data_IF_882473700647
#
_entry.id   IF_882473700647
#
_cell.length_a   1.000
_cell.length_b   1.000
_cell.length_c   1.000
_cell.angle_alpha   90.00
_cell.angle_beta   90.00
_cell.angle_gamma   90.00
#
_symmetry.space_group_name_H-M   'P 1'
#
loop_
_entity.id
_entity.type
_entity.pdbx_description
1 polymer ?
#
# COMPACT_ATOMS: atom_id res chain seq x y z
N UNK A 1 31.34 49.12 -20.03
CA UNK A 1 32.41 48.57 -18.83
C UNK A 1 31.38 48.52 -17.83
N UNK A 2 30.40 49.04 -17.16
CA UNK A 2 29.72 48.78 -16.21
C UNK A 2 28.45 47.61 -16.53
N UNK A 3 28.13 47.92 -17.90
CA UNK A 3 26.82 46.93 -18.30
C UNK A 3 27.24 45.25 -18.69
N UNK A 4 28.95 45.32 -18.82
CA UNK A 4 28.81 43.86 -18.92
C UNK A 4 29.47 43.04 -17.89
N UNK A 5 29.85 44.37 -16.82
CA UNK A 5 30.30 43.93 -15.23
C UNK A 5 29.13 43.14 -14.50
N UNK A 6 27.92 43.77 -14.43
CA UNK A 6 26.79 43.75 -13.88
C UNK A 6 26.57 42.29 -14.41
N UNK A 7 26.54 41.66 -15.78
CA UNK A 7 25.88 40.25 -15.93
C UNK A 7 27.04 39.43 -15.69
N UNK A 8 28.11 39.82 -14.98
CA UNK A 8 29.25 38.56 -14.47
C UNK A 8 28.78 38.05 -13.55
N UNK A 9 28.31 39.40 -12.09
CA UNK A 9 28.16 39.20 -10.61
C UNK A 9 26.62 38.00 -11.03
N UNK A 10 25.48 38.54 -11.39
CA UNK A 10 24.41 37.72 -11.33
C UNK A 10 24.71 36.46 -11.47
N UNK A 11 25.95 35.51 -11.55
CA UNK A 11 25.72 33.98 -12.11
C UNK A 11 26.37 33.65 -10.67
N UNK A 12 26.96 34.28 -9.68
CA UNK A 12 28.01 34.10 -8.57
C UNK A 12 26.90 33.42 -6.75
N UNK A 13 25.55 34.39 -7.53
CA UNK A 13 24.79 34.36 -5.94
C UNK A 13 23.23 33.65 -6.94
N UNK A 14 22.96 32.44 -7.07
CA UNK A 14 21.81 31.72 -7.54
C UNK A 14 21.46 31.00 -5.75
N UNK A 15 20.38 31.76 -5.51
CA UNK A 15 19.66 31.14 -4.17
C UNK A 15 19.30 29.89 -4.81
N UNK A 16 19.40 28.46 -3.80
CA UNK A 16 18.65 27.19 -4.30
C UNK A 16 17.07 27.60 -4.05
N UNK A 17 16.40 26.38 -5.46
CA UNK A 17 15.26 26.94 -5.36
C UNK A 17 14.29 25.88 -4.57
N UNK A 18 14.90 25.90 -3.02
CA UNK A 18 14.48 24.95 -1.82
C UNK A 18 13.23 25.48 -0.93
N UNK A 19 12.09 24.97 -0.34
CA UNK A 19 11.26 25.72 0.40
C UNK A 19 11.71 26.15 1.79
N UNK A 20 11.80 27.70 1.81
CA UNK A 20 11.99 28.32 2.68
C UNK A 20 13.33 29.50 2.08
N UNK A 21 13.68 29.37 0.82
CA UNK A 21 14.75 30.23 0.59
C UNK A 21 13.96 31.29 -0.22
N UNK A 22 12.57 31.73 -0.34
CA UNK A 22 12.01 32.08 -1.42
C UNK A 22 11.55 33.30 -0.27
N UNK A 23 11.85 35.12 -0.35
CA UNK A 23 10.95 35.47 0.32
C UNK A 23 9.15 35.93 0.00
N UNK A 24 8.97 35.75 0.53
CA UNK A 24 7.33 35.81 -0.60
C UNK A 24 6.70 37.40 -0.83
N UNK A 25 7.04 37.60 -1.96
CA UNK A 25 5.97 38.51 -2.64
C UNK A 25 4.79 38.46 -2.46
N UNK A 26 4.06 37.07 -2.39
CA UNK A 26 2.72 37.36 -1.87
C UNK A 26 2.10 38.17 -0.85
N UNK A 27 2.71 39.00 0.39
CA UNK A 27 2.41 40.41 0.86
C UNK A 27 2.26 41.19 0.07
N UNK A 28 3.02 41.61 -1.11
CA UNK A 28 3.23 42.83 -1.88
C UNK A 28 2.26 42.80 -2.82
N UNK A 29 1.12 42.11 -3.43
CA UNK A 29 0.37 42.16 -4.60
C UNK A 29 -1.13 42.23 -3.75
N UNK A 30 -1.39 42.81 -3.63
CA UNK A 30 -2.94 42.74 -2.83
C UNK A 30 -4.21 42.36 -3.87
N UNK A 31 -3.80 42.95 -5.37
CA UNK A 31 -5.12 42.78 -6.66
C UNK A 31 -4.72 41.45 -7.55
N UNK A 32 -5.04 40.52 -7.51
CA UNK A 32 -4.78 39.68 -8.80
C UNK A 32 -5.56 39.67 -10.10
N UNK A 33 -5.75 40.39 -10.98
CA UNK A 33 -6.80 40.30 -11.92
C UNK A 33 -6.87 38.43 -12.02
N UNK A 34 -7.80 37.33 -12.41
CA UNK A 34 -7.73 36.64 -13.13
C UNK A 34 -8.35 36.62 -14.23
N UNK A 35 -7.39 36.62 -15.51
CA UNK A 35 -8.23 36.45 -16.61
C UNK A 35 -8.52 35.20 -16.97
N UNK A 36 -9.74 35.46 -17.53
CA UNK A 36 -10.68 34.23 -18.49
C UNK A 36 -10.18 33.73 -19.30
N UNK A 37 -8.76 32.65 -19.36
CA UNK A 37 -7.95 32.70 -21.08
C UNK A 37 -9.11 31.34 -21.17
N UNK A 38 -9.73 30.56 -20.65
CA UNK A 38 -10.33 29.27 -21.00
C UNK A 38 -12.28 29.62 -20.86
N UNK A 39 -12.82 29.61 -21.94
CA UNK A 39 -14.41 29.61 -22.10
C UNK A 39 -14.57 28.64 -22.54
N UNK A 40 -15.78 27.72 -22.28
CA UNK A 40 -16.08 26.68 -23.15
C UNK A 40 -16.79 27.40 -24.45
N UNK A 41 -16.54 27.75 -25.58
CA UNK A 41 -16.86 28.15 -26.75
C UNK A 41 -16.55 26.48 -27.39
N UNK A 42 -17.61 26.22 -28.57
CA UNK A 42 -17.79 24.76 -29.29
C UNK A 42 -16.06 24.88 -30.25
N UNK A 43 -15.85 25.73 -30.77
CA UNK A 43 -14.83 25.96 -31.39
C UNK A 43 -14.11 27.59 -31.06
N UNK A 44 -13.03 27.29 -30.32
CA UNK A 44 -11.73 28.49 -30.09
C UNK A 44 -10.60 27.99 -30.42
N UNK A 45 -9.52 28.33 -31.06
CA UNK A 45 -7.88 28.39 -30.92
C UNK A 45 -7.81 29.55 -29.91
N UNK A 46 -6.92 29.28 -29.26
CA UNK A 46 -6.39 30.05 -27.98
C UNK A 46 -5.64 30.79 -28.69
N UNK A 47 -6.22 32.16 -29.17
CA UNK A 47 -4.68 33.26 -29.65
C UNK A 47 -4.30 33.87 -28.65
N UNK A 48 -2.77 33.48 -28.41
CA UNK A 48 -1.94 34.09 -27.39
C UNK A 48 -1.23 35.05 -28.70
N UNK A 49 -1.07 36.63 -27.43
CA UNK A 49 -0.39 37.87 -28.61
C UNK A 49 1.14 37.83 -29.12
N UNK A 50 1.84 36.64 -28.66
CA UNK A 50 3.23 36.25 -29.00
C UNK A 50 3.60 35.40 -30.03
N UNK A 51 2.33 34.34 -30.77
CA UNK A 51 2.85 33.29 -31.74
C UNK A 51 1.97 33.93 -33.14
N UNK A 52 2.75 33.89 -33.97
CA UNK A 52 1.90 33.84 -35.10
C UNK A 52 0.79 32.79 -35.52
N UNK A 53 -0.10 33.39 -36.19
CA UNK A 53 -0.87 32.09 -36.51
C UNK A 53 -0.73 31.17 -38.02
N UNK A 54 -0.63 30.38 -37.61
CA UNK A 54 -0.17 29.20 -38.63
C UNK A 54 -1.33 29.14 -40.10
N UNK A 55 -0.74 29.50 -41.11
CA UNK A 55 -2.15 29.43 -42.23
C UNK A 55 -1.70 28.38 -43.08
N UNK A 56 -1.93 27.21 -41.88
CA UNK A 56 -1.33 25.83 -43.61
C UNK A 56 -2.69 25.82 -43.57
N UNK A 57 -3.61 25.35 -42.52
CA UNK A 57 -5.19 25.05 -42.67
C UNK A 57 -6.07 25.57 -43.35
N UNK A 58 -5.68 26.96 -43.96
CA UNK A 58 -6.50 27.73 -44.74
C UNK A 58 -6.62 27.45 -46.32
N UNK A 59 -5.28 26.96 -46.75
CA UNK A 59 -5.03 26.22 -47.85
C UNK A 59 -5.40 25.17 -48.57
N UNK A 60 -5.82 23.95 -47.21
CA UNK A 60 -6.34 23.28 -47.37
C UNK A 60 -7.72 22.38 -48.14
N UNK A 61 -8.28 23.80 -47.34
CA UNK A 61 -10.64 23.99 -47.48
C UNK A 61 -10.38 24.53 -49.02
N UNK A 62 -9.79 25.37 -49.20
CA UNK A 62 -9.47 26.07 -50.94
C UNK A 62 -9.50 24.57 -51.72
N UNK A 63 -8.92 23.45 -51.77
CA UNK A 63 -8.94 22.57 -52.48
C UNK A 63 -9.45 21.51 -52.85
N UNK A 64 -10.19 21.80 -51.53
CA UNK A 64 -11.70 20.27 -51.34
C UNK A 64 -12.83 20.62 -52.26
N UNK A 65 -13.03 22.13 -52.49
CA UNK A 65 -14.10 22.29 -53.14
C UNK A 65 -14.64 22.32 -54.84
N UNK A 66 -13.45 22.31 -55.08
CA UNK A 66 -13.40 22.00 -56.61
C UNK A 66 -13.90 20.65 -57.32
N UNK A 67 -13.72 19.97 -56.77
CA UNK A 67 -14.04 18.16 -57.26
C UNK A 67 -15.21 17.78 -57.21
N UNK A 68 -16.31 18.51 -56.80
CA UNK A 68 -17.51 18.37 -56.41
C UNK A 68 -18.33 18.67 -57.28
N UNK A 69 -18.37 19.58 -58.16
CA UNK A 69 -19.45 19.99 -59.40
C UNK A 69 -19.08 19.21 -61.13
N UNK A 70 -19.39 18.24 -61.59
CA UNK A 70 -19.47 17.73 -62.44
C UNK A 70 -20.15 16.73 -62.69
N UNK A 71 -20.59 15.92 -61.93
CA UNK A 71 -21.76 14.72 -62.16
C UNK A 71 -22.65 14.37 -61.69
N UNK A 72 -23.38 16.38 -62.00
CA UNK A 72 -25.23 16.23 -62.09
C UNK A 72 -25.95 16.58 -63.18
N UNK A 73 -25.89 16.06 -64.09
CA UNK A 73 -26.83 16.24 -65.76
C UNK A 73 -26.71 14.52 -66.39
N UNK A 74 -27.80 13.45 -65.92
CA UNK A 74 -28.62 12.99 -66.58
C UNK A 74 -29.26 11.96 -65.76
N UNK A 75 -30.94 12.16 -65.78
CA UNK A 75 -32.10 11.67 -65.09
C UNK A 75 -32.33 10.37 -65.65
N UNK A 76 -32.87 9.60 -65.03
CA UNK A 76 -33.85 8.38 -65.09
C UNK A 76 -33.81 7.51 -66.08
N UNK A 77 -34.43 6.16 -65.51
CA UNK A 77 -35.32 5.25 -65.82
C UNK A 77 -35.31 3.88 -64.96
N UNK A 78 -36.73 3.42 -64.23
CA UNK A 78 -37.01 1.83 -64.02
C UNK A 78 -36.88 1.34 -65.19
N UNK A 79 -35.54 0.18 -64.85
CA UNK A 79 -37.06 -0.83 -65.51
C UNK A 79 -35.88 -2.86 -64.93
N UNK A 80 -36.52 -3.84 -64.38
CA UNK A 80 -36.25 -5.08 -63.83
C UNK A 80 -36.33 -5.53 -64.96
N UNK A 81 -34.84 -6.10 -65.68
CA UNK A 81 -34.77 -7.37 -66.04
C UNK A 81 -33.18 -8.02 -66.34
N UNK A 82 -32.56 -8.90 -65.51
CA UNK A 82 -31.88 -10.25 -66.43
C UNK A 82 -31.45 -9.91 -67.94
N UNK A 83 -29.66 -9.51 -67.41
CA UNK A 83 -28.60 -9.67 -68.52
C UNK A 83 -27.39 -10.34 -68.29
N UNK A 84 -27.05 -11.61 -68.14
CA UNK A 84 -25.31 -11.92 -68.24
C UNK A 84 -25.03 -11.09 -69.39
N UNK A 85 -23.62 -10.15 -68.87
CA UNK A 85 -22.60 -9.58 -69.38
C UNK A 85 -21.46 -10.04 -69.10
N UNK A 86 -20.48 -10.96 -69.48
CA UNK A 86 -19.21 -11.11 -69.19
C UNK A 86 -18.56 -10.30 -69.40
N UNK A 87 -18.21 -8.79 -68.70
CA UNK A 87 -17.58 -7.92 -68.96
C UNK A 87 -16.01 -8.67 -68.40
N UNK A 88 -15.23 -8.68 -69.44
CA UNK A 88 -13.83 -8.79 -69.27
C UNK A 88 -13.34 -7.48 -68.88
N UNK A 89 -13.62 -7.29 -67.89
CA UNK A 89 -12.87 -6.45 -67.17
C UNK A 89 -11.49 -7.16 -66.65
N UNK A 90 -10.26 -6.15 -67.34
CA UNK A 90 -8.80 -6.30 -66.43
C UNK A 90 -9.62 -5.73 -64.88
N UNK A 91 -9.64 -6.64 -63.91
CA UNK A 91 -9.11 -7.31 -62.85
C UNK A 91 -8.14 -6.08 -62.39
N UNK A 92 -8.07 -4.84 -62.11
CA UNK A 92 -6.90 -4.37 -61.10
C UNK A 92 -7.98 -4.55 -59.74
N UNK A 93 -7.95 -5.62 -59.20
CA UNK A 93 -8.87 -6.18 -57.98
C UNK A 93 -8.09 -5.06 -57.10
N UNK A 94 -9.74 -3.97 -56.53
CA UNK A 94 -9.18 -2.69 -55.36
C UNK A 94 -8.67 -2.93 -54.80
N UNK A 95 -7.18 -3.04 -54.90
CA UNK A 95 -6.54 -3.33 -53.36
C UNK A 95 -6.55 -2.24 -52.43
N UNK A 96 -7.64 -1.05 -52.68
CA UNK A 96 -8.38 0.03 -51.91
C UNK A 96 -8.50 -0.69 -50.57
N UNK A 97 -7.81 0.25 -49.61
CA UNK A 97 -8.69 -0.20 -48.14
C UNK A 97 -8.18 -1.87 -47.49
N UNK A 98 -7.82 -2.34 -48.15
CA UNK A 98 -6.74 -4.34 -48.04
C UNK A 98 -5.33 -3.85 -47.21
N UNK A 99 -5.72 -4.20 -45.94
CA UNK A 99 -4.36 -3.84 -45.49
C UNK A 99 -4.08 -5.45 -44.16
N UNK A 100 -2.68 -5.35 -44.88
CA UNK A 100 -2.12 -7.03 -44.03
C UNK A 100 -1.54 -7.00 -42.84
N UNK A 101 -2.44 -7.67 -41.87
CA UNK A 101 -1.74 -7.46 -40.62
C UNK A 101 -0.79 -8.87 -39.86
N UNK A 102 0.36 -8.56 -39.32
CA UNK A 102 1.17 -9.45 -39.08
C UNK A 102 1.55 -9.09 -37.38
N UNK A 103 1.82 -10.03 -36.54
CA UNK A 103 1.79 -9.71 -35.20
C UNK A 103 3.51 -10.10 -34.64
N UNK A 104 4.46 -9.30 -34.58
CA UNK A 104 5.65 -9.93 -34.27
C UNK A 104 5.95 -8.99 -32.67
N UNK A 105 7.39 -9.42 -32.46
CA UNK A 105 7.92 -8.80 -31.33
C UNK A 105 9.28 -8.76 -31.43
N UNK A 106 9.79 -8.03 -30.25
CA UNK A 106 11.54 -7.21 -30.54
C UNK A 106 11.80 -7.74 -28.85
N UNK A 107 13.16 -7.99 -28.50
CA UNK A 107 13.46 -8.17 -27.41
C UNK A 107 14.64 -6.81 -27.10
N UNK A 108 14.17 -6.46 -26.01
CA UNK A 108 14.78 -4.79 -25.81
C UNK A 108 15.35 -5.17 -24.31
N UNK A 109 16.57 -4.67 -24.48
CA UNK A 109 17.75 -5.22 -23.23
C UNK A 109 17.60 -3.88 -22.01
N UNK A 110 17.39 -4.26 -20.91
CA UNK A 110 17.22 -3.72 -20.08
C UNK A 110 18.57 -3.45 -18.60
N UNK A 111 19.26 -2.41 -18.89
CA UNK A 111 20.68 -3.20 -17.74
C UNK A 111 20.55 -2.84 -16.63
N UNK A 112 19.12 -1.74 -16.21
CA UNK A 112 19.13 -1.19 -14.50
C UNK A 112 18.09 -1.58 -13.54
N UNK A 113 17.22 -2.53 -14.15
CA UNK A 113 16.39 -3.14 -13.66
C UNK A 113 16.31 -4.31 -12.93
N UNK A 114 15.56 -4.07 -11.12
CA UNK A 114 16.17 -5.06 -10.78
C UNK A 114 14.98 -6.55 -10.77
N UNK A 115 14.50 -6.74 -11.43
CA UNK A 115 12.68 -7.25 -11.79
C UNK A 115 13.49 -8.06 -13.12
N UNK A 116 13.49 -7.51 -14.24
CA UNK A 116 14.31 -8.14 -15.24
C UNK A 116 15.74 -7.84 -16.18
N UNK A 117 16.16 -8.58 -17.21
CA UNK A 117 17.21 -7.88 -18.10
C UNK A 117 17.20 -7.76 -19.76
N UNK A 118 15.53 -8.55 -19.97
CA UNK A 118 15.20 -8.05 -21.37
C UNK A 118 13.83 -7.76 -21.33
N UNK A 119 13.34 -7.52 -21.86
CA UNK A 119 11.77 -7.33 -21.14
C UNK A 119 11.23 -7.33 -23.32
N UNK A 120 10.16 -8.38 -23.41
CA UNK A 120 9.77 -8.59 -24.65
C UNK A 120 8.46 -7.38 -25.13
N UNK A 121 8.62 -6.29 -26.80
CA UNK A 121 7.97 -5.66 -26.73
C UNK A 121 7.04 -6.00 -28.24
N UNK A 122 5.97 -6.35 -28.23
CA UNK A 122 4.64 -6.91 -28.88
C UNK A 122 3.90 -5.76 -29.93
N UNK A 123 4.43 -6.19 -31.17
CA UNK A 123 3.94 -5.17 -32.34
C UNK A 123 3.14 -5.67 -33.31
N UNK A 124 2.54 -4.82 -33.66
CA UNK A 124 1.83 -5.14 -34.96
C UNK A 124 2.00 -4.45 -36.12
N UNK A 125 2.31 -5.65 -37.66
CA UNK A 125 2.68 -4.84 -38.58
C UNK A 125 1.71 -4.32 -39.16
N UNK A 126 1.25 -3.13 -40.15
CA UNK A 126 0.28 -3.24 -41.25
C UNK A 126 1.20 -2.46 -42.27
N UNK A 127 0.81 -3.62 -43.29
CA UNK A 127 1.35 -3.53 -44.62
C UNK A 127 -0.38 -3.27 -45.51
N UNK A 128 -0.10 -2.01 -46.55
CA UNK A 128 -1.11 -1.46 -47.39
C UNK A 128 -1.14 -2.20 -48.22
N UNK A 129 -2.10 -2.64 -49.29
CA UNK A 129 -1.86 -3.16 -50.64
C UNK A 129 -2.08 -2.09 -51.12
N UNK A 130 -2.25 -1.21 -51.04
CA UNK A 130 -2.88 0.00 -52.24
C UNK A 130 -1.33 0.70 -52.67
N UNK A 131 0.05 1.15 -51.99
CA UNK A 131 0.99 1.55 -52.24
C UNK A 131 1.93 1.05 -51.86
N UNK A 132 2.24 -0.09 -51.17
CA UNK A 132 3.29 -0.52 -50.41
C UNK A 132 3.84 -0.36 -49.26
N UNK A 133 3.23 0.78 -48.24
CA UNK A 133 3.62 1.01 -47.44
C UNK A 133 3.28 -0.02 -46.35
N UNK A 134 4.16 0.57 -45.01
CA UNK A 134 3.80 -0.43 -44.01
C UNK A 134 3.70 0.60 -42.43
N UNK A 135 3.16 0.54 -41.96
CA UNK A 135 3.13 1.23 -40.38
C UNK A 135 3.09 -0.03 -38.88
N UNK A 136 3.82 0.21 -38.36
CA UNK A 136 3.84 -0.18 -36.99
C UNK A 136 3.51 0.25 -35.97
N UNK A 137 3.12 -0.30 -35.01
CA UNK A 137 2.33 -0.62 -33.93
C UNK A 137 2.35 -0.79 -32.59
N UNK A 138 3.29 -0.70 -31.76
CA UNK A 138 3.07 -1.37 -30.68
C UNK A 138 1.49 -1.72 -29.11
N UNK A 139 1.34 -2.39 -28.83
CA UNK A 139 0.17 -2.67 -28.45
C UNK A 139 0.42 -1.90 -27.24
N UNK A 140 -0.03 -1.04 -26.09
CA UNK A 140 0.33 -0.96 -24.73
C UNK A 140 -0.56 -1.27 -24.08
N UNK A 141 0.08 -2.36 -23.07
CA UNK A 141 -0.81 -3.16 -21.91
C UNK A 141 -1.03 -2.28 -20.49
N UNK A 142 -2.38 -2.17 -20.06
CA UNK A 142 -2.42 -1.67 -18.70
C UNK A 142 -1.06 -1.54 -17.89
N UNK A 143 -0.93 -0.08 -17.60
CA UNK A 143 -0.51 0.18 -16.40
C UNK A 143 1.77 -0.53 -17.24
N UNK A 144 1.56 -0.30 -18.12
CA UNK A 144 2.89 -0.90 -18.84
C UNK A 144 4.12 0.53 -18.25
N UNK A 145 4.06 1.71 -17.93
CA UNK A 145 4.61 2.65 -17.59
C UNK A 145 5.13 3.10 -18.97
N UNK A 146 5.47 2.77 -20.03
CA UNK A 146 5.87 3.50 -21.47
C UNK A 146 4.77 4.71 -21.54
N UNK A 147 5.49 5.92 -21.43
CA UNK A 147 5.01 7.08 -21.87
C UNK A 147 4.76 7.21 -24.00
N UNK A 148 5.49 6.69 -24.40
CA UNK A 148 5.74 6.39 -25.91
C UNK A 148 5.75 5.18 -26.42
N UNK A 149 4.40 4.18 -26.75
CA UNK A 149 5.22 3.22 -27.43
C UNK A 149 5.71 3.17 -29.18
N UNK A 150 6.49 1.78 -28.99
CA UNK A 150 6.91 1.87 -30.62
C UNK A 150 6.54 1.56 -31.80
N UNK A 151 6.21 3.38 -32.12
CA UNK A 151 5.60 3.29 -33.78
C UNK A 151 6.47 3.57 -34.28
N UNK A 152 6.14 3.13 -36.03
CA UNK A 152 6.61 3.58 -37.33
C UNK A 152 5.42 4.15 -37.65
N UNK A 153 5.84 5.29 -38.36
CA UNK A 153 4.45 6.15 -39.54
C UNK A 153 4.42 5.98 -40.43
N UNK A 154 3.17 5.30 -41.23
CA UNK A 154 3.03 4.57 -42.51
C UNK A 154 3.70 5.65 -43.63
N UNK A 155 4.65 4.39 -44.52
CA UNK A 155 5.44 5.32 -45.45
C UNK A 155 6.36 4.16 -46.21
N UNK A 156 6.99 3.95 -47.00
CA UNK A 156 8.06 2.85 -47.72
C UNK A 156 9.24 2.31 -46.76
N UNK A 157 9.04 1.55 -46.37
CA UNK A 157 10.39 1.33 -45.27
C UNK A 157 11.19 0.48 -45.99
N UNK A 158 12.54 1.11 -45.56
CA UNK A 158 13.60 0.44 -46.65
C UNK A 158 14.46 -1.02 -46.17
N UNK A 159 14.55 -1.97 -46.40
CA UNK A 159 15.97 -3.37 -46.13
C UNK A 159 16.64 -2.66 -46.11
N UNK A 160 17.85 -3.43 -45.28
CA UNK A 160 19.19 -3.25 -45.35
C UNK A 160 19.51 -2.88 -46.53
N UNK A 161 19.40 -3.45 -47.53
CA UNK A 161 19.58 -3.15 -48.76
C UNK A 161 19.37 -1.76 -49.89
N UNK A 162 18.45 -1.31 -49.01
CA UNK A 162 17.81 -0.30 -50.07
C UNK A 162 16.62 0.02 -50.62
N UNK A 163 16.37 -1.74 -50.79
CA UNK A 163 14.88 -2.29 -51.21
C UNK A 163 14.06 -1.95 -50.40
N UNK A 164 13.13 -1.92 -51.59
CA UNK A 164 11.71 -1.16 -50.42
C UNK A 164 11.03 -3.07 -50.00
N UNK A 165 10.64 -2.68 -48.63
CA UNK A 165 10.06 -4.45 -47.88
C UNK A 165 8.75 -4.55 -48.61
N UNK A 166 8.26 -5.16 -49.01
CA UNK A 166 6.83 -5.40 -49.29
C UNK A 166 6.37 -6.73 -48.68
N UNK A 167 5.20 -7.14 -49.11
CA UNK A 167 4.14 -8.29 -48.40
C UNK A 167 4.83 -9.63 -48.50
N UNK A 168 5.65 -9.55 -49.90
CA UNK A 168 6.34 -10.83 -49.89
C UNK A 168 7.67 -11.35 -49.26
N UNK A 169 8.12 -10.31 -48.28
CA UNK A 169 9.01 -10.82 -47.15
C UNK A 169 8.75 -10.53 -45.77
N UNK A 170 7.75 -10.86 -45.78
CA UNK A 170 7.02 -11.19 -44.58
C UNK A 170 6.12 -13.12 -44.16
N UNK A 171 7.26 -13.67 -43.18
CA UNK A 171 6.87 -15.02 -43.22
C UNK A 171 6.67 -14.87 -41.52
N UNK A 172 5.72 -15.77 -40.91
CA UNK A 172 5.08 -16.13 -39.69
C UNK A 172 6.48 -17.01 -39.25
N UNK A 173 6.98 -16.41 -38.23
CA UNK A 173 8.51 -17.72 -38.00
C UNK A 173 9.87 -16.90 -38.36
N UNK A 174 9.79 -15.94 -39.35
CA UNK A 174 11.02 -15.76 -40.04
C UNK A 174 11.54 -14.16 -39.08
N UNK A 175 12.56 -13.55 -39.10
CA UNK A 175 13.11 -12.51 -38.55
C UNK A 175 12.81 -11.39 -39.82
N UNK A 176 12.01 -10.11 -39.63
CA UNK A 176 13.10 -8.81 -40.34
C UNK A 176 13.20 -7.98 -39.34
N UNK A 177 14.29 -7.78 -40.33
CA UNK A 177 15.37 -6.27 -39.80
C UNK A 177 15.15 -5.51 -40.69
N UNK A 178 14.78 -3.77 -39.93
CA UNK A 178 14.90 -2.41 -40.72
C UNK A 178 14.82 -1.53 -39.44
N UNK A 179 15.38 -0.21 -39.95
CA UNK A 179 15.97 0.60 -38.76
C UNK A 179 16.82 0.34 -37.82
N UNK A 180 17.08 -0.72 -37.75
CA UNK A 180 18.13 -0.80 -37.19
C UNK A 180 17.60 -2.07 -35.80
N UNK A 181 16.69 -2.08 -36.06
CA UNK A 181 15.62 -3.21 -35.29
C UNK A 181 15.25 -4.64 -36.35
N UNK A 182 15.37 -5.77 -35.27
CA UNK A 182 14.76 -7.10 -35.57
C UNK A 182 13.97 -7.28 -34.59
N UNK A 183 12.90 -7.90 -35.40
CA UNK A 183 11.68 -8.24 -34.98
C UNK A 183 11.33 -9.57 -35.21
N UNK A 184 10.85 -10.58 -35.10
CA UNK A 184 10.55 -11.92 -35.24
C UNK A 184 8.69 -11.91 -34.96
N UNK A 185 8.40 -12.43 -36.71
CA UNK A 185 6.60 -12.59 -36.71
C UNK A 185 6.47 -13.80 -35.80
N UNK A 186 4.95 -14.16 -34.97
CA UNK A 186 5.06 -15.32 -34.25
C UNK A 186 3.25 -15.30 -34.81
N UNK A 187 2.98 -14.37 -35.48
CA UNK A 187 1.04 -14.67 -35.94
C UNK A 187 1.02 -13.58 -36.85
N UNK A 188 -0.23 -13.87 -38.05
CA UNK A 188 -0.71 -13.64 -38.80
C UNK A 188 -2.60 -13.18 -38.67
N UNK A 189 -2.58 -12.14 -39.15
CA UNK A 189 -4.30 -12.27 -38.94
C UNK A 189 -4.68 -13.11 -40.12
N UNK A 190 -6.18 -12.96 -39.61
CA UNK A 190 -7.31 -14.48 -40.23
C UNK A 190 -7.34 -13.96 -42.09
N UNK A 191 -7.46 -12.41 -42.27
CA UNK A 191 -7.81 -12.01 -43.57
C UNK A 191 -6.10 -12.43 -44.30
N UNK A 192 -4.98 -12.22 -43.50
CA UNK A 192 -3.82 -12.06 -44.58
C UNK A 192 -3.12 -13.57 -44.77
N UNK A 193 -4.02 -14.46 -44.06
CA UNK A 193 -3.64 -16.12 -43.63
C UNK A 193 -4.38 -16.10 -45.24
N UNK A 194 -5.62 -16.21 -45.41
CA UNK A 194 -6.71 -16.07 -46.56
C UNK A 194 -5.92 -15.54 -47.90
N UNK A 195 -5.57 -14.21 -47.98
CA UNK A 195 -4.85 -13.80 -49.06
C UNK A 195 -3.58 -14.25 -49.44
N UNK A 196 -2.52 -14.59 -48.40
CA UNK A 196 -1.53 -15.65 -49.10
C UNK A 196 -1.94 -16.57 -49.64
N UNK A 197 -2.86 -17.72 -48.85
CA UNK A 197 -3.52 -18.73 -49.37
C UNK A 197 -3.94 -18.48 -50.90
N UNK A 198 -4.71 -17.58 -51.04
CA UNK A 198 -5.42 -17.21 -52.55
C UNK A 198 -3.92 -16.90 -53.38
N UNK A 199 -3.00 -16.56 -52.84
CA UNK A 199 -1.40 -15.95 -53.77
C UNK A 199 -0.66 -17.40 -53.69
N UNK A 200 -0.94 -18.48 -53.45
CA UNK A 200 -0.24 -20.12 -53.28
C UNK A 200 0.97 -20.45 -52.29
N UNK A 201 0.56 -18.90 -51.40
CA UNK A 201 1.49 -19.12 -50.43
C UNK A 201 1.05 -19.50 -48.70
N UNK A 202 1.20 -20.62 -48.58
CA UNK A 202 0.89 -20.97 -46.83
C UNK A 202 1.91 -20.12 -46.16
N UNK A 203 1.20 -19.76 -44.60
CA UNK A 203 1.62 -18.97 -44.07
C UNK A 203 1.74 -20.37 -42.58
N UNK A 204 2.73 -20.26 -42.14
CA UNK A 204 3.14 -21.34 -40.71
C UNK A 204 2.30 -20.71 -39.82
N UNK A 205 1.46 -21.71 -38.77
CA UNK A 205 0.89 -21.45 -37.95
C UNK A 205 1.27 -20.53 -37.16
N UNK A 206 0.36 -20.17 -35.99
CA UNK A 206 0.71 -19.54 -35.01
C UNK A 206 2.06 -19.82 -34.18
N UNK A 207 3.08 -19.05 -33.59
CA UNK A 207 4.26 -19.86 -32.77
C UNK A 207 3.82 -19.07 -31.44
N UNK A 208 4.12 -19.87 -30.58
CA UNK A 208 4.14 -19.37 -28.99
C UNK A 208 5.43 -18.37 -29.07
N UNK A 209 4.88 -17.30 -27.69
CA UNK A 209 5.86 -16.61 -27.68
C UNK A 209 6.30 -16.97 -26.49
N UNK A 210 7.60 -16.14 -26.63
CA UNK A 210 8.77 -16.52 -25.71
C UNK A 210 8.05 -15.49 -24.05
N UNK A 211 8.10 -16.32 -22.82
CA UNK A 211 7.71 -15.78 -21.68
C UNK A 211 8.42 -15.10 -21.02
N UNK A 212 8.61 -13.70 -20.78
CA UNK A 212 9.70 -13.18 -20.49
C UNK A 212 9.29 -12.96 -18.66
N UNK A 213 10.15 -12.59 -17.54
CA UNK A 213 10.44 -12.28 -16.05
C UNK A 213 9.14 -11.61 -15.82
N UNK A 214 9.24 -10.08 -16.62
CA UNK A 214 8.41 -8.88 -16.29
C UNK A 214 6.71 -10.15 -16.55
N UNK A 215 6.75 -10.42 -17.52
CA UNK A 215 5.23 -11.02 -18.36
C UNK A 215 4.86 -12.03 -16.98
N UNK A 216 5.70 -12.89 -16.29
CA UNK A 216 5.43 -13.64 -15.43
C UNK A 216 5.02 -13.32 -13.63
N UNK A 217 5.51 -12.15 -13.57
CA UNK A 217 5.69 -11.38 -12.05
C UNK A 217 4.80 -10.78 -12.33
N UNK A 218 4.14 -9.91 -13.29
CA UNK A 218 2.72 -9.50 -13.33
C UNK A 218 1.26 -10.38 -13.66
N UNK A 219 1.75 -11.84 -14.40
CA UNK A 219 0.83 -12.47 -14.38
C UNK A 219 0.72 -13.13 -12.84
N UNK A 220 1.69 -13.66 -11.92
CA UNK A 220 0.98 -14.03 -11.27
C UNK A 220 0.32 -12.88 -10.05
N UNK A 221 -0.58 -13.96 -9.65
CA UNK A 221 -2.18 -13.65 -9.21
C UNK A 221 -1.23 -12.41 -8.34
N UNK A 222 -1.06 -11.42 -7.67
CA UNK A 222 -1.06 -10.55 -6.93
C UNK A 222 -1.66 -10.74 -6.04
N UNK A 223 -1.10 -11.53 -4.93
CA UNK A 223 -1.74 -11.75 -3.90
C UNK A 223 -2.45 -11.21 -3.26
N UNK A 224 -3.90 -10.72 -3.48
CA UNK A 224 -4.48 -9.67 -3.62
C UNK A 224 -4.33 -8.60 -2.41
N UNK A 225 -4.33 -7.38 -2.09
CA UNK A 225 -3.76 -6.89 -1.39
C UNK A 225 -4.48 -7.09 0.11
N UNK A 226 -5.35 -8.24 -0.12
CA UNK A 226 -6.50 -8.47 1.17
C UNK A 226 -5.92 -10.34 1.99
N UNK A 227 -4.06 -10.32 0.87
CA UNK A 227 -4.28 -11.71 2.04
C UNK A 227 -2.86 -11.03 2.80
N UNK A 228 -2.79 -9.82 2.78
CA UNK A 228 -2.50 -8.52 4.08
C UNK A 228 -3.84 -8.76 5.03
N UNK A 229 -4.16 -9.41 6.04
CA UNK A 229 -4.86 -9.79 6.89
C UNK A 229 -5.44 -8.23 7.39
N UNK A 230 -6.39 -7.29 6.75
CA UNK A 230 -6.54 -6.03 7.30
C UNK A 230 -7.70 -6.39 8.11
N UNK A 231 -7.52 -5.90 9.52
CA UNK A 231 -8.44 -5.91 10.56
C UNK A 231 -9.61 -5.51 10.13
N UNK A 232 -9.78 -4.78 9.27
CA UNK A 232 -11.01 -3.57 8.38
C UNK A 232 -11.16 -4.09 7.44
N UNK A 233 -11.14 -5.38 5.69
CA UNK A 233 -11.98 -4.74 5.09
C UNK A 233 -11.61 -6.08 4.23
N UNK A 234 -11.51 -7.09 4.58
CA UNK A 234 -11.14 -8.37 3.64
C UNK A 234 -12.83 -9.31 2.88
N UNK A 235 -13.56 -8.49 2.59
CA UNK A 235 -14.46 -9.45 2.14
C UNK A 235 -16.22 -8.75 1.60
N UNK A 236 -16.55 -8.09 0.42
CA UNK A 236 -17.68 -7.15 0.25
C UNK A 236 -18.87 -8.36 0.82
N UNK A 237 -18.38 -9.36 0.53
CA UNK A 237 -19.82 -10.75 0.99
C UNK A 237 -19.28 -11.13 2.74
N UNK A 238 -18.70 -10.45 3.74
CA UNK A 238 -18.10 -11.02 4.87
C UNK A 238 -19.21 -10.25 6.00
N UNK A 239 -20.93 -9.67 5.49
CA UNK A 239 -21.59 -9.49 6.57
C UNK A 239 -21.62 -10.02 8.04
N UNK A 240 -21.10 -11.34 8.20
CA UNK A 240 -21.01 -11.79 9.53
C UNK A 240 -19.51 -11.94 9.75
N UNK A 241 -19.43 -11.25 11.33
CA UNK A 241 -18.62 -11.17 11.99
C UNK A 241 -18.31 -12.65 12.41
N UNK A 242 -16.83 -12.97 12.34
CA UNK A 242 -16.04 -14.50 12.48
C UNK A 242 -16.91 -15.00 14.10
N UNK A 243 -17.25 -15.80 14.55
CA UNK A 243 -17.73 -16.75 16.07
C UNK A 243 -16.93 -16.11 16.95
N UNK A 244 -15.42 -15.87 16.71
CA UNK A 244 -14.36 -15.20 17.82
C UNK A 244 -15.18 -14.18 18.07
N UNK A 245 -15.27 -13.12 16.95
CA UNK A 245 -15.45 -11.55 17.07
C UNK A 245 -16.75 -11.51 17.72
N UNK A 246 -18.23 -12.45 17.51
CA UNK A 246 -19.23 -12.39 17.96
C UNK A 246 -19.16 -12.64 19.75
N UNK A 247 -18.08 -13.68 20.12
CA UNK A 247 -18.16 -14.18 21.39
C UNK A 247 -17.02 -12.77 22.25
N UNK A 248 -16.39 -12.31 21.39
CA UNK A 248 -16.03 -11.05 22.09
C UNK A 248 -16.56 -10.40 22.23
N UNK A 249 -17.43 -9.72 21.57
CA UNK A 249 -18.38 -8.64 21.51
C UNK A 249 -19.45 -9.11 22.59
N UNK A 250 -19.93 -10.18 22.74
CA UNK A 250 -21.21 -10.59 23.66
C UNK A 250 -20.29 -10.41 25.08
N UNK A 251 -18.82 -10.70 25.21
CA UNK A 251 -18.36 -10.92 26.37
C UNK A 251 -18.29 -9.31 26.73
N UNK A 252 -17.67 -8.36 25.62
CA UNK A 252 -17.79 -7.01 25.71
C UNK A 252 -18.92 -6.51 26.71
N UNK A 253 -20.05 -6.72 26.25
CA UNK A 253 -21.51 -6.49 26.16
C UNK A 253 -22.03 -6.80 27.82
N UNK A 254 -21.61 -8.20 28.10
CA UNK A 254 -21.89 -8.48 29.15
C UNK A 254 -21.08 -7.89 30.53
N UNK A 255 -20.12 -7.48 30.14
CA UNK A 255 -19.24 -7.34 31.11
C UNK A 255 -18.64 -6.12 30.99
N UNK A 256 -18.92 -4.80 30.12
CA UNK A 256 -18.23 -3.64 30.39
C UNK A 256 -18.65 -2.74 31.48
N UNK A 257 -17.30 -2.50 31.54
CA UNK A 257 -17.40 -1.27 32.93
C UNK A 257 -16.86 -2.49 34.37
N UNK A 258 -17.04 -3.72 34.29
CA UNK A 258 -16.66 -4.85 35.40
C UNK A 258 -15.30 -4.93 35.37
N UNK A 259 -14.38 -4.54 36.28
CA UNK A 259 -12.72 -4.77 36.35
C UNK A 259 -12.66 -5.33 37.66
N UNK A 260 -11.55 -6.47 37.91
CA UNK A 260 -11.52 -7.21 39.52
C UNK A 260 -9.93 -5.84 39.06
N UNK A 261 -9.71 -6.16 40.59
CA UNK A 261 -8.78 -4.78 40.99
C UNK A 261 -8.56 -5.58 42.14
N UNK A 262 -7.01 -5.53 42.40
CA UNK A 262 -6.14 -6.32 42.77
C UNK A 262 -5.12 -5.48 43.29
N UNK A 263 -4.54 -5.57 44.81
CA UNK A 263 -2.92 -5.04 45.35
C UNK A 263 -2.45 -6.17 45.23
N UNK A 264 -0.87 -6.29 44.64
CA UNK A 264 0.35 -6.64 44.52
C UNK A 264 1.32 -6.04 44.64
N UNK A 265 2.14 -7.02 45.16
CA UNK A 265 3.63 -6.70 45.30
C UNK A 265 4.67 -7.68 44.54
N UNK A 266 5.61 -7.12 44.08
CA UNK A 266 7.00 -7.53 43.28
C UNK A 266 8.17 -7.48 44.23
N UNK A 267 8.94 -8.40 44.39
CA UNK A 267 9.36 -8.46 45.26
C UNK A 267 11.19 -8.76 44.61
N UNK A 268 11.90 -7.50 44.45
CA UNK A 268 13.07 -7.74 43.05
C UNK A 268 14.17 -7.11 44.10
N UNK A 269 14.06 -7.72 45.31
CA UNK A 269 15.06 -7.24 46.65
C UNK A 269 16.33 -8.33 46.63
N UNK A 270 15.80 -8.89 45.75
CA UNK A 270 17.74 -9.88 45.40
C UNK A 270 18.60 -9.22 44.11
N UNK A 271 17.95 -8.43 43.45
CA UNK A 271 19.03 -7.80 42.71
C UNK A 271 19.92 -6.35 43.73
N UNK A 272 20.82 -6.25 42.61
CA UNK A 272 21.74 -5.16 43.41
C UNK A 272 21.36 -4.18 44.16
N UNK A 273 20.34 -3.92 42.89
CA UNK A 273 19.58 -2.25 43.17
C UNK A 273 18.12 -2.43 43.48
N UNK A 274 17.55 -3.68 43.76
CA UNK A 274 16.14 -4.24 44.04
C UNK A 274 15.57 -3.49 44.93
N UNK A 275 13.96 -2.96 44.66
CA UNK A 275 13.20 -2.23 45.37
C UNK A 275 11.79 -3.15 45.59
N UNK A 276 11.33 -3.85 46.63
CA UNK A 276 10.15 -4.22 46.80
C UNK A 276 8.91 -3.43 46.42
N UNK A 277 8.32 -3.29 44.79
CA UNK A 277 7.44 -3.00 43.69
C UNK A 277 6.08 -3.17 44.65
N UNK A 278 4.98 -1.57 44.52
CA UNK A 278 3.84 -2.24 44.91
C UNK A 278 3.00 -1.96 44.11
N UNK A 279 2.12 -2.80 43.41
CA UNK A 279 0.91 -2.49 42.21
C UNK A 279 -0.58 -2.72 42.16
N UNK A 280 -1.01 -2.08 42.04
CA UNK A 280 -2.34 -2.35 41.56
C UNK A 280 -2.89 -2.87 40.03
N UNK A 281 -3.38 -4.21 40.23
CA UNK A 281 -3.30 -4.81 39.18
C UNK A 281 -4.75 -4.98 38.57
N UNK A 282 -5.15 -4.36 37.99
CA UNK A 282 -6.77 -4.44 36.89
C UNK A 282 -6.97 -5.60 35.51
N UNK A 283 -7.79 -6.37 35.87
CA UNK A 283 -8.07 -7.52 35.03
C UNK A 283 -9.11 -6.66 34.81
N UNK A 284 -9.22 -6.86 33.03
CA UNK A 284 -11.08 -6.47 32.53
C UNK A 284 -11.74 -7.67 31.80
N UNK A 285 -12.70 -7.74 32.63
CA UNK A 285 -13.41 -9.07 32.27
C UNK A 285 -14.02 -8.85 30.98
N UNK A 286 -14.50 -7.61 30.57
CA UNK A 286 -14.97 -7.61 28.93
C UNK A 286 -13.99 -8.18 27.82
N UNK A 287 -12.54 -8.12 27.83
CA UNK A 287 -11.55 -8.35 26.75
C UNK A 287 -10.24 -9.54 27.71
N UNK A 288 -10.54 -9.98 28.64
CA UNK A 288 -9.73 -10.98 29.45
C UNK A 288 -7.79 -10.00 29.24
N UNK A 289 -7.97 -8.72 29.39
CA UNK A 289 -6.52 -7.45 29.39
C UNK A 289 -6.32 -7.35 30.75
N UNK A 290 -4.84 -7.47 30.98
CA UNK A 290 -4.34 -6.86 32.17
C UNK A 290 -3.46 -5.66 32.28
N UNK A 291 -3.92 -4.27 33.40
CA UNK A 291 -2.97 -3.41 33.15
C UNK A 291 -2.78 -3.06 34.80
N UNK A 292 -1.23 -2.87 34.62
CA UNK A 292 -0.58 -2.41 36.13
C UNK A 292 -0.35 -1.23 36.48
N UNK A 293 -0.63 -0.70 37.00
CA UNK A 293 -0.44 0.51 37.70
C UNK A 293 0.23 0.15 39.16
N UNK A 294 1.97 1.19 39.30
CA UNK A 294 2.52 1.09 39.67
C UNK A 294 1.84 2.29 41.39
N UNK A 295 1.89 1.63 42.89
CA UNK A 295 1.57 2.20 43.61
C UNK A 295 2.86 3.47 43.87
N UNK A 296 2.71 4.85 43.77
CA UNK A 296 4.13 5.93 44.26
C UNK A 296 3.18 6.40 45.20
N UNK A 297 4.16 6.94 46.17
CA UNK A 297 4.30 7.20 47.65
C UNK A 297 5.12 8.25 47.67
N UNK A 298 4.70 9.33 49.06
CA UNK A 298 5.50 10.44 48.81
C UNK A 298 7.16 10.33 49.16
N UNK A 299 8.00 10.58 48.53
CA UNK A 299 9.60 10.91 49.02
C UNK A 299 10.31 9.42 48.26
N UNK A 300 9.23 8.61 47.19
CA UNK A 300 10.04 7.26 46.95
C UNK A 300 11.24 7.42 46.15
N UNK A 301 11.27 8.75 45.70
CA UNK A 301 12.90 8.84 44.92
C UNK A 301 12.87 8.65 43.12
N UNK A 302 11.35 8.66 43.18
CA UNK A 302 10.96 7.74 41.79
C UNK A 302 9.80 8.65 41.06
N UNK A 303 9.95 9.07 39.58
CA UNK A 303 9.45 9.73 38.75
C UNK A 303 7.85 8.97 38.75
N UNK A 304 6.86 9.87 39.06
CA UNK A 304 5.70 9.52 38.73
C UNK A 304 5.04 9.03 37.91
N UNK A 305 4.57 7.97 37.33
CA UNK A 305 4.21 7.32 36.26
C UNK A 305 3.04 6.47 35.92
N UNK A 306 2.22 7.11 35.53
CA UNK A 306 0.80 6.66 35.78
C UNK A 306 0.27 5.16 34.93
N UNK A 307 1.21 4.35 34.74
CA UNK A 307 1.16 3.05 34.00
C UNK A 307 2.40 2.07 34.41
N UNK A 308 2.65 1.26 34.53
CA UNK A 308 3.66 0.65 34.24
C UNK A 308 3.81 -0.35 33.28
N UNK A 309 2.83 -0.88 32.49
CA UNK A 309 2.74 -1.15 30.86
C UNK A 309 1.02 -1.25 30.69
N UNK A 310 1.00 -1.15 29.19
CA UNK A 310 0.07 -0.74 28.69
C UNK A 310 -0.83 -1.83 28.76
N UNK A 311 -2.14 -1.55 28.79
CA UNK A 311 -3.78 -2.67 28.94
C UNK A 311 -3.04 -3.72 27.47
N UNK A 312 -3.07 -4.77 27.77
CA UNK A 312 -3.32 -5.92 26.80
C UNK A 312 -3.16 -7.33 27.63
N UNK A 313 -3.68 -8.55 26.63
CA UNK A 313 -3.58 -9.37 27.43
C UNK A 313 -2.18 -10.22 27.38
N UNK A 314 -1.97 -10.83 28.76
CA UNK A 314 -0.69 -11.22 28.83
C UNK A 314 -1.05 -12.96 28.98
N UNK A 315 0.31 -13.27 28.26
CA UNK A 315 0.36 -14.95 27.89
C UNK A 315 0.95 -16.04 28.79
N UNK A 316 0.88 -16.36 29.13
CA UNK A 316 1.77 -17.52 30.23
C UNK A 316 2.68 -17.72 29.96
N UNK A 317 3.54 -17.52 30.91
CA UNK A 317 4.91 -18.26 30.43
C UNK A 317 5.20 -19.90 29.83
N UNK A 318 5.43 -20.17 28.26
CA UNK A 318 5.63 -21.33 28.53
C UNK A 318 7.09 -21.92 28.63
N UNK A 319 7.37 -23.02 29.41
CA UNK A 319 8.91 -23.84 30.10
C UNK A 319 8.85 -23.01 31.32
N UNK A 320 10.43 -23.12 31.23
CA UNK A 320 11.26 -22.43 32.44
C UNK A 320 11.00 -21.28 33.40
N UNK A 321 9.97 -20.50 32.74
CA UNK A 321 9.83 -19.11 33.21
C UNK A 321 10.26 -17.69 33.25
N UNK A 322 11.20 -18.37 31.70
CA UNK A 322 11.73 -17.31 31.38
C UNK A 322 11.18 -16.37 30.55
N UNK A 323 10.97 -14.88 30.12
CA UNK A 323 10.45 -14.21 29.07
C UNK A 323 11.08 -14.33 27.92
N UNK A 324 10.00 -15.07 27.15
CA UNK A 324 10.63 -15.12 25.51
C UNK A 324 10.24 -13.65 24.89
N UNK A 325 10.91 -13.23 24.14
CA UNK A 325 10.24 -12.14 23.12
C UNK A 325 9.58 -12.09 22.38
N UNK A 326 9.50 -13.41 21.56
CA UNK A 326 8.67 -13.69 21.45
C UNK A 326 7.41 -13.58 21.17
N UNK A 327 6.46 -13.62 22.54
CA UNK A 327 5.53 -13.33 22.74
C UNK A 327 4.96 -11.94 23.60
N UNK A 328 5.59 -11.05 23.31
CA UNK A 328 5.27 -10.16 22.73
C UNK A 328 4.97 -9.41 21.63
N UNK A 329 3.20 -9.70 21.53
CA UNK A 329 2.49 -9.83 20.18
C UNK A 329 2.73 -8.56 19.30
N UNK A 330 3.81 -8.72 18.08
CA UNK A 330 3.93 -7.54 17.21
C UNK A 330 2.76 -8.08 16.33
N UNK A 331 2.42 -6.74 15.92
CA UNK A 331 0.96 -6.51 15.03
C UNK A 331 1.49 -7.23 13.87
N UNK A 332 2.54 -7.72 13.85
CA UNK A 332 3.17 -8.50 12.42
C UNK A 332 3.07 -9.84 12.60
N UNK A 333 3.36 -10.54 13.31
CA UNK A 333 3.47 -12.06 13.58
C UNK A 333 2.52 -13.00 13.93
N UNK A 334 2.03 -13.66 13.42
CA UNK A 334 0.81 -14.82 13.88
C UNK A 334 0.56 -15.03 14.91
N UNK A 335 -0.51 -14.81 15.76
CA UNK A 335 -0.61 -15.63 17.30
C UNK A 335 -0.75 -16.69 16.79
N UNK A 336 0.51 -17.43 17.70
CA UNK A 336 0.36 -18.91 17.72
C UNK A 336 -0.92 -19.27 18.48
N UNK A 337 -1.18 -20.52 17.80
CA UNK A 337 -2.72 -20.74 17.90
C UNK A 337 -2.41 -22.06 19.54
N UNK A 338 -1.64 -22.08 20.49
CA UNK A 338 -1.17 -22.18 21.52
C UNK A 338 -0.87 -21.41 22.31
N UNK A 339 -0.75 -19.92 22.28
CA UNK A 339 -0.74 -19.16 23.42
C UNK A 339 -1.99 -19.16 24.44
N UNK A 340 -1.69 -19.70 25.43
CA UNK A 340 -2.18 -19.46 26.40
C UNK A 340 -2.22 -18.42 27.43
N UNK A 341 -2.99 -17.24 27.94
CA UNK A 341 -3.23 -16.31 28.17
C UNK A 341 -3.82 -16.40 29.91
N UNK A 342 -3.77 -15.18 30.42
CA UNK A 342 -4.14 -15.29 31.91
C UNK A 342 -5.57 -14.95 31.93
N UNK A 343 -6.59 -15.90 32.95
CA UNK A 343 -7.76 -15.33 32.99
C UNK A 343 -8.05 -15.16 34.60
N UNK A 344 -9.44 -14.55 34.45
CA UNK A 344 -10.02 -14.47 36.18
C UNK A 344 -9.84 -15.27 37.02
N UNK A 345 -9.78 -16.77 36.71
CA UNK A 345 -8.68 -17.86 37.36
C UNK A 345 -7.81 -17.92 37.88
N UNK A 346 -6.86 -17.15 37.55
CA UNK A 346 -5.59 -16.73 38.38
C UNK A 346 -5.56 -15.88 38.94
N UNK A 347 -6.56 -15.36 38.94
CA UNK A 347 -6.74 -13.65 39.96
C UNK A 347 -7.17 -14.43 41.38
N UNK A 348 -5.81 -15.10 41.76
CA UNK A 348 -5.89 -15.52 43.35
C UNK A 348 -5.45 -14.53 44.29
N UNK A 349 -6.00 -14.56 45.79
CA UNK A 349 -4.76 -14.23 46.73
C UNK A 349 -4.08 -15.65 46.53
N UNK A 350 -2.55 -15.00 46.47
CA UNK A 350 -1.64 -16.27 47.07
C UNK A 350 -0.96 -16.56 45.88
N UNK A 351 -1.83 -16.46 44.71
CA UNK A 351 -1.07 -16.60 43.00
C UNK A 351 -0.17 -15.85 42.94
N UNK A 352 1.00 -16.24 42.22
CA UNK A 352 2.17 -15.46 41.81
C UNK A 352 1.83 -15.62 40.06
N UNK A 353 1.50 -14.24 39.54
CA UNK A 353 1.71 -14.06 37.80
C UNK A 353 3.26 -13.86 37.62
N UNK A 354 3.30 -14.30 36.34
CA UNK A 354 4.67 -13.70 35.66
C UNK A 354 4.63 -12.72 34.83
N UNK A 355 4.30 -11.93 34.84
CA UNK A 355 3.89 -10.72 33.96
C UNK A 355 5.73 -10.38 33.40
N UNK A 356 5.96 -10.87 32.14
CA UNK A 356 7.24 -10.26 31.06
C UNK A 356 8.29 -10.88 32.19
N UNK A 357 8.51 -11.97 32.90
CA UNK A 357 9.80 -11.97 33.75
C UNK A 357 9.57 -11.70 35.21
N UNK A 358 8.86 -11.11 35.55
CA UNK A 358 8.16 -10.26 37.05
C UNK A 358 7.46 -11.11 37.81
N UNK A 359 7.62 -12.03 38.78
CA UNK A 359 6.98 -12.29 39.68
C UNK A 359 5.94 -11.80 40.45
N UNK A 360 4.50 -11.23 40.21
CA UNK A 360 4.21 -10.38 40.92
C UNK A 360 3.04 -11.61 41.67
N UNK A 361 2.86 -11.36 43.31
CA UNK A 361 2.47 -11.62 43.93
C UNK A 361 1.14 -10.80 44.47
N UNK A 362 -0.32 -11.17 44.09
CA UNK A 362 -1.42 -10.92 44.75
C UNK A 362 -1.68 -11.23 46.37
N UNK A 363 -2.01 -10.04 46.74
CA UNK A 363 -1.97 -9.64 48.56
C UNK A 363 -2.97 -9.92 48.28
N UNK A 364 -4.22 -8.99 47.91
CA UNK A 364 -5.42 -8.33 48.39
C UNK A 364 -6.28 -8.03 47.19
N UNK A 365 -7.53 -8.31 47.50
CA UNK A 365 -8.64 -7.47 46.30
C UNK A 365 -9.70 -6.58 47.31
N UNK A 366 -9.92 -6.05 46.26
CA UNK A 366 -11.51 -4.91 46.02
C UNK A 366 -12.76 -5.82 46.32
N UNK A 367 -13.54 -5.63 47.06
CA UNK A 367 -15.17 -5.46 47.52
C UNK A 367 -15.74 -6.19 46.13
N UNK A 368 -15.65 -5.47 45.06
CA UNK A 368 -16.22 -5.91 43.64
C UNK A 368 -15.80 -6.93 43.22
N UNK A 369 -13.89 -7.36 43.80
CA UNK A 369 -13.12 -8.41 43.37
C UNK A 369 -14.03 -9.82 43.94
N UNK A 370 -14.14 -9.47 45.44
CA UNK A 370 -14.47 -10.53 46.42
C UNK A 370 -15.86 -11.09 45.70
N UNK A 371 -16.82 -10.24 45.36
CA UNK A 371 -17.84 -10.76 45.25
C UNK A 371 -18.04 -11.48 43.89
N UNK A 372 -17.40 -11.00 43.16
CA UNK A 372 -17.49 -11.40 41.37
C UNK A 372 -16.88 -12.70 41.89
N UNK A 373 -15.38 -13.05 42.57
CA UNK A 373 -15.02 -14.25 42.44
C UNK A 373 -15.71 -15.23 43.49
N UNK A 374 -16.69 -14.72 44.27
CA UNK A 374 -17.63 -15.61 44.99
C UNK A 374 -18.59 -15.63 44.60
N UNK A 375 -19.19 -15.13 43.53
CA UNK A 375 -20.18 -15.63 42.58
C UNK A 375 -19.71 -16.44 41.58
N UNK A 376 -18.95 -16.38 40.95
CA UNK A 376 -18.36 -17.05 39.79
C UNK A 376 -17.92 -18.30 40.23
N UNK A 377 -17.27 -18.37 41.50
CA UNK A 377 -16.22 -19.61 41.46
C UNK A 377 -16.61 -20.03 43.15
N UNK A 378 -17.45 -19.90 43.59
CA UNK A 378 -17.87 -19.62 45.29
C UNK A 378 -16.96 -19.88 45.64
N UNK A 379 -15.99 -18.98 45.80
CA UNK A 379 -14.94 -18.58 46.58
C UNK A 379 -15.37 -17.87 48.00
N UNK A 380 -15.29 -18.45 48.92
CA UNK A 380 -15.65 -17.87 50.19
C UNK A 380 -14.47 -17.09 51.53
N UNK A 381 -13.35 -17.97 51.01
CA UNK A 381 -12.37 -17.85 52.08
C UNK A 381 -11.21 -16.59 51.57
N UNK A 382 -11.22 -15.70 52.36
CA UNK A 382 -10.57 -14.18 51.92
C UNK A 382 -9.76 -14.48 53.11
N UNK A 383 -8.16 -14.36 52.80
CA UNK A 383 -7.08 -14.68 53.66
C UNK A 383 -5.90 -13.43 53.15
N UNK A 384 -6.00 -12.08 53.47
CA UNK A 384 -5.00 -11.16 52.30
C UNK A 384 -4.05 -11.45 53.49
N UNK A 385 -2.48 -11.37 52.46
CA UNK A 385 -1.54 -11.12 52.80
C UNK A 385 -1.19 -10.35 53.50
N UNK A 386 -0.66 -9.85 54.54
CA UNK A 386 0.21 -9.09 55.03
C UNK A 386 1.37 -8.81 54.51
N UNK A 387 1.22 -7.29 53.70
CA UNK A 387 2.14 -6.98 53.29
C UNK A 387 2.29 -6.36 51.54
N UNK A 388 1.03 -6.69 51.06
CA UNK A 388 0.02 -6.01 50.13
C UNK A 388 -0.01 -4.40 49.93
N UNK A 389 -0.05 -3.98 51.03
CA UNK A 389 -0.54 -2.49 51.76
C UNK A 389 0.96 -2.04 51.92
N UNK A 390 0.56 -0.19 51.22
CA UNK A 390 1.81 0.81 51.22
C UNK A 390 2.35 0.82 52.62
N UNK A 391 3.39 0.74 52.82
CA UNK A 391 4.24 1.10 54.16
C UNK A 391 3.47 1.97 54.68
N UNK A 392 2.75 2.46 55.80
CA UNK A 392 2.29 3.93 56.39
C UNK A 392 3.35 4.90 56.10
N UNK A 393 2.61 5.95 55.55
CA UNK A 393 3.64 7.12 55.54
C UNK A 393 3.17 7.28 56.80
N UNK A 394 4.57 7.72 57.19
CA UNK A 394 5.05 8.56 58.82
C UNK A 394 5.28 9.97 58.32
N UNK A 395 4.34 10.87 58.82
CA UNK A 395 4.88 12.44 58.16
C UNK A 395 6.25 12.71 58.95
N UNK A 396 7.25 12.73 58.42
CA UNK A 396 8.49 13.34 58.42
C UNK A 396 8.18 14.89 59.61
N UNK A 397 7.65 14.67 61.34
CA UNK A 397 7.64 15.90 61.85
C UNK A 397 6.12 15.14 62.42
N UNK A 398 5.40 14.50 62.72
CA UNK A 398 4.43 14.30 63.27
C UNK A 398 4.67 13.27 64.64
N UNK A 399 5.82 12.89 65.01
CA UNK A 399 6.45 12.30 66.36
C UNK A 399 5.48 13.43 67.19
N UNK A 400 4.52 13.61 67.43
CA UNK A 400 4.44 14.33 68.62
C UNK A 400 5.81 13.86 69.65
N UNK A 401 6.20 14.41 70.55
CA UNK A 401 7.36 14.54 71.60
C UNK A 401 6.35 13.53 72.59
N UNK A 402 5.22 13.73 72.85
CA UNK A 402 4.35 13.13 73.77
C UNK A 402 4.84 11.12 73.66
N UNK A 403 4.82 10.66 72.50
CA UNK A 403 4.85 9.21 72.19
C UNK A 403 6.43 8.99 72.25
N UNK A 404 6.96 9.68 72.16
CA UNK A 404 8.58 9.49 72.89
C UNK A 404 9.24 9.40 74.13
N UNK A 405 7.95 10.18 74.68
CA UNK A 405 8.18 10.15 76.48
C UNK A 405 7.22 9.28 77.30
N UNK A 406 6.23 8.61 76.17
CA UNK A 406 5.36 7.72 76.88
C UNK A 406 5.90 6.25 76.92
N UNK A 407 6.85 6.59 75.33
CA UNK A 407 7.48 5.09 75.43
C UNK A 407 9.27 5.29 76.33
N UNK A 408 9.72 6.34 76.62
CA UNK A 408 10.46 6.49 77.21
C UNK A 408 10.29 6.24 78.71
N UNK A 409 9.29 7.12 79.09
CA UNK A 409 8.89 6.09 80.44
C UNK A 409 8.62 5.36 80.76
N UNK A 410 8.07 4.43 79.89
CA UNK A 410 7.90 2.65 79.60
C UNK A 410 8.97 2.02 79.62
N UNK A 411 10.18 2.45 79.23
CA UNK A 411 11.65 1.64 79.28
C UNK A 411 11.99 1.88 80.65
N UNK A 412 11.93 3.30 81.18
CA UNK A 412 12.63 3.86 82.69
C UNK A 412 11.77 2.97 83.59
N UNK A 413 10.41 2.44 83.72
CA UNK A 413 9.78 1.79 84.91
C UNK A 413 10.04 0.19 84.35
N UNK A 414 10.36 -0.06 83.34
CA UNK A 414 10.63 -1.33 83.30
C UNK A 414 12.20 -1.52 83.42
N UNK A 415 12.81 -0.70 83.62
CA UNK A 415 13.90 -0.92 84.27
C UNK A 415 14.03 -1.16 85.95
N UNK A 416 13.60 -0.42 86.14
CA UNK A 416 13.51 -0.22 87.75
C UNK A 416 12.69 -1.37 88.53
N UNK A 417 11.72 -2.19 87.70
CA UNK A 417 11.45 -3.91 88.32
C UNK A 417 12.12 -4.75 87.92
N UNK A 418 13.46 -4.47 87.75
CA UNK A 418 14.04 -5.53 87.53
C UNK A 418 15.20 -5.45 88.56
N UNK A 419 15.63 -4.82 89.27
CA UNK A 419 16.82 -4.09 89.91
C UNK A 419 15.58 -3.73 91.13
N UNK A 420 15.27 -4.54 91.55
CA UNK A 420 14.55 -4.73 93.56
C UNK A 420 14.41 -5.90 93.56
#
# INVERSE_FOLDING_TARGET
MAYTQSGVMKKEFALPMVPGMTCGEEMLRRNYHRMQAHRPKPYSVNSIKSVPIDLTRSNMEKTSSLTKTVDDTLADVKDSRRLDASYQQTVNDDLSGRVLRFYGYTKEQVPESSIERERLRKVVFNVFLEDNTMSVAEQSPDNSGFAFPLALKRHIVPMHDGTPITFADFRVGETITFYGRTYMLYDADKFTRDFFKEGGVELEPAQELPTDAFTLLRSRPIAKAHDVRSIAADSPLNIALLPEQVRAAQQFLEHDGEVLRCDCVWDDTEALHGVKHFFTLYYFLADGSIAVVEKDFPNSGRDPFPRYFRRQRVAKPKGDGKFDPQTLGSLTFKEDANTVYYTDDDIRIGNVLNLYGRLVLICDYDEFTRSHLRNKFGITAYEPIPGGKMPPVVPIGSQSVRRLLRSWKKCKNASSEKAA
#
